data_IF_703550093665
#
_entry.id   IF_703550093665
#
_cell.length_a   1.000
_cell.length_b   1.000
_cell.length_c   1.000
_cell.angle_alpha   90.00
_cell.angle_beta   90.00
_cell.angle_gamma   90.00
#
_symmetry.space_group_name_H-M   'P 1'
#
loop_
_entity.id
_entity.type
_entity.pdbx_description
1 polymer ?
#
# COMPACT_ATOMS: atom_id res chain seq x y z
N UNK A 1 -11.83 -5.31 -12.54
CA UNK A 1 -12.08 -4.26 -13.16
C UNK A 1 -11.25 -3.19 -13.05
N UNK A 2 -11.45 -2.79 -11.28
CA UNK A 2 -10.35 -1.85 -11.05
C UNK A 2 -8.59 -1.97 -11.02
N UNK A 3 -8.79 -3.25 -10.56
CA UNK A 3 -7.26 -4.05 -10.14
C UNK A 3 -6.58 -3.85 -11.90
N UNK A 4 -6.79 -4.11 -13.16
CA UNK A 4 -6.34 -4.57 -14.07
C UNK A 4 -6.15 -3.04 -14.82
N UNK A 5 -6.29 -2.05 -14.69
CA UNK A 5 -6.61 -0.56 -15.15
C UNK A 5 -5.73 0.39 -14.40
N UNK A 6 -5.52 -0.21 -12.66
CA UNK A 6 -4.36 0.30 -11.89
C UNK A 6 -3.07 -0.62 -12.38
N UNK A 7 -2.85 -1.70 -12.51
CA UNK A 7 -1.68 -2.09 -12.95
C UNK A 7 -0.86 -1.68 -13.88
N UNK A 8 -1.79 -1.28 -14.93
CA UNK A 8 -1.63 -1.04 -16.61
C UNK A 8 -1.11 0.45 -16.73
N UNK A 9 -1.63 1.19 -15.79
CA UNK A 9 -1.08 2.74 -15.74
C UNK A 9 0.00 2.98 -14.54
N UNK A 10 -0.09 1.95 -13.55
CA UNK A 10 1.35 2.70 -12.73
C UNK A 10 1.97 1.36 -12.15
N UNK A 11 3.54 1.15 -12.01
CA UNK A 11 3.76 -0.25 -11.36
C UNK A 11 3.45 -0.07 -9.92
N UNK A 12 2.79 -1.20 -9.00
CA UNK A 12 2.32 -1.39 -8.01
C UNK A 12 3.25 -1.70 -7.15
N UNK A 13 3.61 -1.39 -6.27
CA UNK A 13 3.93 -1.76 -5.03
C UNK A 13 3.63 -3.42 -4.87
N UNK A 14 4.77 -4.56 -4.73
CA UNK A 14 4.69 -5.77 -4.67
C UNK A 14 4.20 -6.25 -2.93
N UNK A 15 4.18 -5.26 -2.03
CA UNK A 15 3.48 -5.57 -1.12
C UNK A 15 2.03 -4.52 -0.88
N UNK A 16 1.51 -4.19 -1.96
CA UNK A 16 0.23 -3.49 -2.06
C UNK A 16 -0.66 -4.70 -1.80
N UNK A 17 -1.65 -4.83 -1.45
CA UNK A 17 -2.72 -5.72 -1.33
C UNK A 17 -4.10 -5.39 -1.20
N UNK A 18 -4.10 -4.16 -1.20
CA UNK A 18 -5.71 -3.38 -1.69
C UNK A 18 -5.76 -3.35 -3.31
N UNK A 19 -7.17 -3.02 -3.90
CA UNK A 19 -7.34 -2.88 -5.55
C UNK A 19 -6.15 -4.02 -6.43
N UNK A 20 -6.04 -4.84 -5.57
CA UNK A 20 -5.05 -6.22 -6.77
C UNK A 20 -5.65 -7.29 -6.62
N UNK A 21 -5.51 -8.44 -7.92
CA UNK A 21 -5.91 -9.87 -7.44
C UNK A 21 -4.49 -10.00 -7.42
N UNK A 22 -4.67 -10.81 -5.85
CA UNK A 22 -3.73 -11.16 -4.68
C UNK A 22 -4.07 -11.66 -3.34
N UNK A 23 -2.84 -12.94 -3.14
CA UNK A 23 -3.94 -13.15 -1.94
C UNK A 23 -3.78 -12.21 -0.80
N UNK A 24 -4.95 -11.90 0.30
CA UNK A 24 -5.49 -11.02 0.86
C UNK A 24 -3.93 -10.33 2.02
N UNK A 25 -4.48 -9.52 2.91
CA UNK A 25 -3.72 -9.19 3.70
C UNK A 25 -2.90 -10.05 5.06
N UNK A 26 -3.07 -11.38 4.55
CA UNK A 26 -2.65 -12.16 5.93
C UNK A 26 -1.05 -11.92 5.54
N UNK A 27 -0.54 -11.83 4.17
CA UNK A 27 0.88 -12.16 4.03
C UNK A 27 1.69 -10.82 5.00
N UNK A 28 1.16 -9.47 4.87
CA UNK A 28 1.51 -8.27 5.33
C UNK A 28 1.44 -8.29 7.11
N UNK A 29 0.27 -9.19 7.26
CA UNK A 29 0.44 -9.49 8.85
C UNK A 29 1.14 -10.40 9.39
N UNK A 30 1.93 -11.39 8.41
CA UNK A 30 2.69 -12.29 9.09
C UNK A 30 4.13 -12.00 8.76
N UNK A 31 3.97 -11.16 7.96
CA UNK A 31 5.57 -10.04 8.13
C UNK A 31 5.62 -9.47 9.35
N UNK A 32 4.83 -8.24 9.38
CA UNK A 32 4.76 -7.78 10.72
C UNK A 32 4.84 -8.34 12.03
N UNK A 33 4.19 -9.81 12.37
CA UNK A 33 4.20 -10.58 13.16
C UNK A 33 5.80 -10.97 13.30
N UNK A 34 5.97 -11.76 12.01
CA UNK A 34 7.71 -11.59 12.13
C UNK A 34 8.60 -10.66 12.43
N UNK A 35 8.18 -9.61 12.15
CA UNK A 35 9.48 -8.24 12.34
C UNK A 35 9.08 -8.09 14.18
N UNK A 36 8.46 -7.86 14.19
CA UNK A 36 7.54 -8.07 16.32
C UNK A 36 8.58 -9.08 16.97
N UNK A 37 8.38 -10.20 16.65
CA UNK A 37 9.15 -11.75 16.75
C UNK A 37 10.32 -11.27 16.83
N UNK A 38 11.12 -11.29 15.88
CA UNK A 38 12.71 -11.03 16.14
C UNK A 38 13.16 -9.89 16.36
N UNK A 39 12.57 -8.80 16.94
CA UNK A 39 12.95 -7.43 17.65
C UNK A 39 12.78 -7.96 18.88
N UNK A 40 11.77 -8.90 19.39
CA UNK A 40 12.02 -9.23 20.64
C UNK A 40 13.33 -9.96 21.06
N UNK A 41 12.91 -11.27 20.23
CA UNK A 41 14.02 -12.17 20.74
C UNK A 41 16.01 -11.81 20.65
N UNK A 42 16.17 -10.70 19.74
CA UNK A 42 17.35 -10.07 19.55
C UNK A 42 17.29 -8.86 20.31
N UNK A 43 16.45 -8.82 20.89
CA UNK A 43 16.37 -7.41 22.29
C UNK A 43 16.88 -5.86 21.60
N UNK A 44 16.01 -6.16 20.30
CA UNK A 44 16.58 -4.65 19.34
C UNK A 44 14.97 -3.80 20.05
N UNK A 45 14.78 -2.60 19.50
CA UNK A 45 14.17 -1.66 19.59
C UNK A 45 13.36 -1.60 17.75
N UNK A 46 11.81 -1.78 18.31
CA UNK A 46 10.86 -1.76 17.03
C UNK A 46 10.17 -0.58 16.82
N UNK A 47 9.89 0.51 15.90
CA UNK A 47 8.73 0.99 15.85
C UNK A 47 7.66 0.60 14.86
N UNK A 48 6.71 0.65 15.13
CA UNK A 48 5.36 0.87 13.78
C UNK A 48 4.11 1.98 13.96
N UNK A 49 4.57 2.56 12.82
CA UNK A 49 3.90 3.70 12.37
C UNK A 49 1.96 3.02 11.58
N UNK A 50 1.34 3.33 12.32
CA UNK A 50 -0.19 3.39 10.94
C UNK A 50 -0.49 4.15 10.62
N UNK A 51 -0.30 4.67 9.29
CA UNK A 51 -1.19 6.12 8.40
C UNK A 51 -2.43 5.59 7.97
N UNK A 52 -3.21 6.57 8.20
CA UNK A 52 -4.64 6.57 7.17
C UNK A 52 -5.10 7.40 6.97
N UNK A 53 -5.73 7.63 5.38
CA UNK A 53 -6.31 8.70 5.58
C UNK A 53 -7.60 8.98 5.12
N UNK A 54 -8.42 10.23 5.93
CA UNK A 54 -9.53 10.40 6.31
C UNK A 54 -10.35 10.83 5.28
N UNK A 55 -11.36 9.54 4.72
CA UNK A 55 -12.25 10.12 2.98
C UNK A 55 -11.23 10.36 1.71
N UNK A 56 -10.21 9.14 1.69
CA UNK A 56 -9.19 9.04 1.32
C UNK A 56 -10.07 9.04 -0.66
N UNK A 57 -11.06 9.07 -0.98
CA UNK A 57 -11.98 9.14 -2.21
C UNK A 57 -12.65 10.41 -2.46
N UNK A 58 -13.02 10.99 -1.41
CA UNK A 58 -13.52 12.28 -1.04
C UNK A 58 -12.53 13.52 -1.25
N UNK A 59 -11.70 13.24 -0.39
CA UNK A 59 -10.56 14.43 0.01
C UNK A 59 -9.29 14.52 -0.84
N UNK A 60 -9.33 13.78 -2.27
CA UNK A 60 -7.94 13.83 -2.90
C UNK A 60 -8.29 15.37 -3.94
N UNK A 61 -7.63 16.01 -3.87
CA UNK A 61 -7.70 16.82 -4.97
C UNK A 61 -7.34 16.52 -6.37
N UNK A 62 -8.36 17.07 -7.16
CA UNK A 62 -8.32 16.38 -8.71
C UNK A 62 -7.10 17.24 -9.16
N UNK A 63 -6.45 17.99 -9.04
CA UNK A 63 -4.89 18.47 -9.82
C UNK A 63 -3.99 17.87 -9.56
N UNK A 64 -3.81 16.62 -7.85
CA UNK A 64 -3.44 15.91 -7.95
C UNK A 64 -3.60 14.35 -8.91
N UNK A 65 -4.93 14.05 -9.38
CA UNK A 65 -4.97 12.95 -9.85
C UNK A 65 -4.68 13.72 -11.23
N UNK A 66 -4.72 14.50 -12.14
CA UNK A 66 -4.53 14.53 -13.45
C UNK A 66 -2.96 14.41 -13.68
N UNK A 67 -2.12 15.38 -12.61
CA UNK A 67 -0.80 15.42 -12.84
C UNK A 67 -0.28 14.09 -12.71
N UNK A 68 -0.62 12.63 -11.73
CA UNK A 68 -0.60 11.59 -11.93
C UNK A 68 -1.21 10.51 -13.49
N UNK A 69 -1.69 11.39 -13.66
CA UNK A 69 -1.88 10.64 -14.68
C UNK A 69 -1.67 10.90 -15.80
N UNK A 70 -1.06 12.07 -16.22
CA UNK A 70 0.01 12.82 -17.05
C UNK A 70 1.41 12.14 -16.87
N UNK A 71 1.64 12.21 -16.06
CA UNK A 71 3.12 11.40 -15.42
C UNK A 71 2.94 10.10 -15.90
N UNK A 72 1.57 9.23 -15.75
CA UNK A 72 1.37 7.62 -16.38
C UNK A 72 1.07 7.68 -18.01
N UNK A 73 1.34 8.81 -18.82
CA UNK A 73 0.96 9.13 -20.12
C UNK A 73 -0.70 8.41 -20.85
N UNK A 74 -1.22 8.85 -19.60
CA UNK A 74 -2.66 8.81 -19.42
C UNK A 74 -3.22 9.93 -20.12
#
# INVERSE_FOLDING_TARGET
>A
IATARLSKACPINPQQRGFICASGCAENLKLLQLAVKTAKREHKHLGVVFVDFAKAFDTVCHQHIFEGLDKSGV
#
